data_IF_268940607341
#
_entry.id   IF_268940607341
#
_cell.length_a   1.000
_cell.length_b   1.000
_cell.length_c   1.000
_cell.angle_alpha   90.00
_cell.angle_beta   90.00
_cell.angle_gamma   90.00
#
_symmetry.space_group_name_H-M   'P 1'
#
loop_
_entity.id
_entity.type
_entity.pdbx_description
1 polymer ?
#
# COMPACT_ATOMS: atom_id res chain seq x y z
N UNK A 1 -10.59 -13.76 -25.93
CA UNK A 1 -10.82 -14.11 -24.62
C UNK A 1 -12.21 -13.87 -23.64
N UNK A 2 -13.01 -14.73 -23.68
CA UNK A 2 -13.86 -14.67 -22.67
C UNK A 2 -13.61 -14.81 -20.98
N UNK A 3 -14.70 -13.11 -20.71
CA UNK A 3 -14.08 -13.17 -18.86
C UNK A 3 -13.63 -14.49 -18.07
N UNK A 4 -14.54 -15.46 -18.61
CA UNK A 4 -14.53 -17.13 -17.80
C UNK A 4 -12.69 -17.48 -17.83
N UNK A 5 -12.43 -17.07 -18.99
CA UNK A 5 -10.65 -17.69 -19.79
C UNK A 5 -9.47 -16.83 -18.94
N UNK A 6 -10.23 -15.15 -19.33
CA UNK A 6 -9.69 -14.52 -18.45
C UNK A 6 -9.56 -15.04 -17.00
N UNK A 7 -10.39 -14.79 -16.33
CA UNK A 7 -10.09 -14.89 -14.63
C UNK A 7 -8.88 -16.90 -14.64
N UNK A 8 -9.47 -17.61 -15.46
CA UNK A 8 -8.98 -18.91 -15.56
C UNK A 8 -7.05 -18.63 -15.76
N UNK A 9 -6.87 -18.12 -16.93
CA UNK A 9 -5.44 -17.68 -16.48
C UNK A 9 -4.91 -17.04 -15.48
N UNK A 10 -5.62 -15.75 -15.43
CA UNK A 10 -4.75 -14.87 -14.34
C UNK A 10 -4.62 -15.74 -12.91
N UNK A 11 -5.80 -16.62 -12.97
CA UNK A 11 -5.39 -17.72 -11.66
C UNK A 11 -3.68 -18.37 -11.64
N UNK A 12 -3.70 -18.61 -12.63
CA UNK A 12 -2.28 -19.38 -12.49
C UNK A 12 -0.87 -18.63 -13.22
N UNK A 13 -1.32 -17.10 -13.61
CA UNK A 13 -0.54 -16.50 -13.57
C UNK A 13 0.79 -15.72 -12.75
N UNK A 14 1.85 -16.04 -12.98
CA UNK A 14 2.87 -16.01 -11.75
C UNK A 14 3.97 -14.81 -12.35
N UNK A 15 3.53 -14.08 -13.92
CA UNK A 15 4.68 -13.49 -14.20
C UNK A 15 5.85 -14.08 -14.89
N UNK A 16 6.66 -12.79 -15.39
CA UNK A 16 7.69 -13.34 -15.96
C UNK A 16 8.80 -12.59 -15.47
N UNK A 17 8.63 -11.98 -14.42
CA UNK A 17 9.89 -11.17 -13.72
C UNK A 17 10.69 -12.55 -13.45
N UNK A 18 12.01 -12.42 -13.73
CA UNK A 18 13.20 -13.37 -13.11
C UNK A 18 13.46 -12.18 -11.85
N UNK A 19 13.05 -13.16 -10.76
CA UNK A 19 14.23 -12.57 -9.42
C UNK A 19 15.50 -12.87 -10.02
N UNK A 20 16.21 -11.86 -10.12
CA UNK A 20 17.63 -11.57 -10.02
C UNK A 20 17.77 -11.65 -8.77
N UNK A 21 19.24 -12.07 -8.54
CA UNK A 21 19.59 -12.43 -6.64
C UNK A 21 19.22 -11.62 -6.26
N UNK A 22 18.33 -11.67 -4.73
CA UNK A 22 18.00 -11.20 -3.81
C UNK A 22 17.18 -9.60 -3.48
N UNK A 23 16.68 -9.44 -4.50
CA UNK A 23 16.20 -7.44 -4.12
C UNK A 23 15.31 -7.14 -3.28
N UNK A 24 14.46 -8.26 -3.49
CA UNK A 24 13.91 -8.19 -1.96
C UNK A 24 14.49 -8.18 -0.64
N UNK A 25 15.48 -8.98 -0.83
CA UNK A 25 16.42 -8.60 0.70
C UNK A 25 17.38 -7.45 1.17
N UNK A 26 18.00 -7.22 -0.47
CA UNK A 26 18.81 -5.89 -0.14
C UNK A 26 17.43 -4.59 0.49
N UNK A 27 16.38 -4.73 0.13
CA UNK A 27 15.52 -3.71 0.85
C UNK A 27 15.16 -3.68 1.81
N UNK A 28 14.39 -5.14 2.28
CA UNK A 28 14.66 -5.75 4.06
C UNK A 28 16.11 -4.96 4.90
N UNK A 29 17.11 -5.15 4.25
CA UNK A 29 18.34 -4.28 5.32
C UNK A 29 18.00 -2.84 5.23
N UNK A 30 17.87 -2.51 3.96
CA UNK A 30 18.06 -0.78 3.74
C UNK A 30 16.59 -0.41 4.26
N UNK A 31 15.74 -1.38 4.95
CA UNK A 31 14.49 -0.83 6.09
C UNK A 31 14.98 -0.96 7.20
N UNK A 32 15.67 -1.94 7.39
CA UNK A 32 16.12 -2.04 9.32
C UNK A 32 17.44 -0.83 9.50
N UNK A 33 18.20 -0.64 8.16
CA UNK A 33 18.80 0.65 8.59
C UNK A 33 18.62 2.01 7.66
N UNK A 34 17.72 1.93 8.06
CA UNK A 34 17.14 3.65 7.56
C UNK A 34 16.79 4.32 8.88
N UNK A 35 17.86 5.24 8.67
CA UNK A 35 17.51 6.45 9.62
C UNK A 35 16.69 7.27 9.62
N UNK A 36 15.82 8.12 10.07
CA UNK A 36 15.03 9.33 10.11
C UNK A 36 14.55 10.03 11.35
N UNK A 37 14.59 11.25 11.46
CA UNK A 37 14.23 12.38 12.22
C UNK A 37 12.48 12.56 11.83
N UNK A 38 11.85 12.36 13.22
CA UNK A 38 10.49 12.81 13.09
C UNK A 38 9.18 13.26 13.96
N UNK A 39 8.79 14.24 13.56
CA UNK A 39 7.79 15.33 14.21
C UNK A 39 6.39 15.17 14.28
N UNK A 40 5.59 15.22 14.74
CA UNK A 40 4.20 15.67 14.69
C UNK A 40 3.97 17.44 15.26
N UNK A 41 2.93 17.97 14.26
CA UNK A 41 2.62 19.10 14.39
C UNK A 41 0.79 19.12 14.52
N UNK A 42 0.01 19.47 15.38
CA UNK A 42 -1.29 19.94 15.02
C UNK A 42 -1.59 20.52 13.93
N UNK A 43 -2.84 20.43 13.76
CA UNK A 43 -3.50 21.03 12.47
C UNK A 43 -4.31 22.18 13.09
N UNK A 44 -4.61 23.26 11.70
CA UNK A 44 -5.90 24.56 12.48
C UNK A 44 -7.13 23.80 13.20
N UNK A 45 -7.51 22.75 12.28
CA UNK A 45 -9.20 22.16 13.00
C UNK A 45 -8.31 20.71 13.70
N UNK A 46 -10.05 20.84 14.28
CA UNK A 46 -9.91 19.64 15.22
C UNK A 46 -11.67 19.73 15.66
N UNK A 47 -11.61 18.05 15.92
CA UNK A 47 -13.07 17.77 16.50
C UNK A 47 -13.38 16.96 18.32
N UNK A 48 -14.31 16.32 18.85
CA UNK A 48 -14.38 16.03 19.83
C UNK A 48 -13.71 14.29 19.83
N UNK A 49 -13.75 14.18 18.75
CA UNK A 49 -13.31 12.30 18.74
C UNK A 49 -12.18 11.87 17.83
N UNK A 50 -11.28 13.22 17.41
CA UNK A 50 -10.26 12.63 16.58
C UNK A 50 -8.79 14.35 17.41
N UNK A 51 -7.99 13.43 16.92
CA UNK A 51 -6.68 14.40 16.95
C UNK A 51 -6.38 14.09 15.46
N UNK A 52 -6.16 15.79 14.77
CA UNK A 52 -5.18 15.54 13.55
C UNK A 52 -4.31 16.13 13.70
N UNK A 53 -2.93 15.69 13.11
CA UNK A 53 -1.57 15.72 13.29
C UNK A 53 -1.20 16.21 11.63
N UNK A 54 0.21 16.80 11.68
CA UNK A 54 0.77 16.66 10.38
C UNK A 54 1.89 15.79 10.85
N UNK A 55 2.91 14.78 10.34
CA UNK A 55 3.87 13.71 10.56
C UNK A 55 4.75 14.07 9.52
N UNK A 56 6.08 14.95 10.15
CA UNK A 56 6.88 15.36 8.89
C UNK A 56 8.25 14.35 9.47
N UNK A 57 8.99 14.09 8.55
CA UNK A 57 9.99 13.27 8.22
C UNK A 57 11.05 13.46 7.51
N UNK A 58 12.18 13.25 8.37
CA UNK A 58 13.45 13.79 7.27
C UNK A 58 14.53 12.30 7.36
N UNK A 59 14.73 11.89 6.01
CA UNK A 59 16.07 11.04 6.35
C UNK A 59 16.56 11.35 4.72
N UNK A 60 18.02 10.68 5.26
CA UNK A 60 19.00 10.35 3.67
C UNK A 60 18.90 12.19 3.06
N UNK A 61 18.44 13.39 4.08
CA UNK A 61 18.77 14.66 3.53
C UNK A 61 16.75 14.83 3.02
N UNK A 62 16.33 14.16 2.49
CA UNK A 62 14.53 14.18 2.09
C UNK A 62 14.01 14.21 3.14
N UNK A 63 13.09 15.37 2.86
CA UNK A 63 11.60 15.26 3.86
C UNK A 63 10.42 15.13 2.90
N UNK A 64 9.21 14.56 4.28
CA UNK A 64 8.12 13.40 3.20
C UNK A 64 7.25 14.20 4.68
N UNK A 65 6.22 14.14 4.23
CA UNK A 65 5.02 14.44 5.26
C UNK A 65 3.90 13.57 4.96
N UNK A 66 2.99 13.22 5.79
CA UNK A 66 2.16 12.20 6.38
C UNK A 66 0.64 12.65 6.81
N UNK A 67 -0.35 12.42 6.63
CA UNK A 67 -1.55 13.13 7.69
C UNK A 67 -1.69 12.08 8.58
N UNK A 68 -1.93 12.43 9.47
CA UNK A 68 -2.11 11.89 10.55
C UNK A 68 -3.68 12.39 11.57
N UNK A 69 -4.55 11.06 12.08
CA UNK A 69 -6.09 10.83 12.32
C UNK A 69 -5.97 10.26 13.65
N UNK A 70 -6.05 10.06 14.61
CA UNK A 70 -6.38 9.03 15.57
C UNK A 70 -6.97 9.46 16.63
N UNK A 71 -8.11 8.82 16.82
CA UNK A 71 -9.05 8.39 18.34
C UNK A 71 -8.52 9.51 19.29
N UNK A 72 -9.32 10.58 19.89
CA UNK A 72 -9.45 11.05 21.24
C UNK A 72 -9.70 10.56 22.42
N UNK A 73 -9.50 9.01 22.11
CA UNK A 73 -9.61 8.53 23.95
C UNK A 73 -8.16 8.09 24.36
N UNK A 74 -7.64 8.04 24.92
CA UNK A 74 -6.60 8.05 25.45
C UNK A 74 -6.10 6.54 25.08
N UNK A 75 -4.67 5.80 25.14
CA UNK A 75 -4.59 4.60 24.82
C UNK A 75 -3.94 4.59 23.90
N UNK A 76 -3.71 2.86 23.42
CA UNK A 76 -3.14 2.69 22.01
C UNK A 76 -4.26 2.01 21.18
N UNK A 77 -4.32 2.43 19.83
CA UNK A 77 -4.88 2.43 18.67
C UNK A 77 -4.19 1.40 17.94
N UNK A 78 -5.05 0.84 16.98
CA UNK A 78 -4.81 -0.05 15.88
C UNK A 78 -4.64 1.56 15.03
N UNK A 79 -3.21 0.74 13.70
CA UNK A 79 -2.92 1.57 12.90
C UNK A 79 -3.01 0.86 11.69
N UNK A 80 -3.82 2.16 11.06
CA UNK A 80 -4.08 1.82 8.99
C UNK A 80 -3.14 2.82 8.38
N UNK A 81 -1.63 2.44 7.93
CA UNK A 81 -1.01 2.91 6.58
C UNK A 81 -2.06 3.16 5.68
N UNK A 82 -2.10 3.98 5.02
CA UNK A 82 -2.41 4.53 3.89
C UNK A 82 -2.06 5.31 2.99
N UNK A 83 -2.20 4.75 1.61
CA UNK A 83 -1.08 5.16 -0.04
C UNK A 83 -2.12 5.54 -0.90
N UNK A 84 -1.67 6.65 -1.42
CA UNK A 84 -3.35 7.02 -2.53
C UNK A 84 -1.60 6.79 -3.86
N UNK A 85 -2.83 6.46 -4.98
CA UNK A 85 -2.43 6.28 -6.21
C UNK A 85 -1.36 6.88 -6.89
N UNK A 86 -0.66 6.50 -7.38
CA UNK A 86 0.11 7.64 -8.25
C UNK A 86 0.04 8.33 -9.22
N UNK A 87 -0.91 8.80 -9.98
CA UNK A 87 -1.50 9.54 -10.59
C UNK A 87 -2.62 10.76 -9.70
N UNK A 88 -2.83 10.19 -8.56
CA UNK A 88 -3.93 11.30 -6.95
C UNK A 88 -3.12 11.59 -6.61
N UNK A 89 -3.35 12.55 -5.74
CA UNK A 89 -2.71 12.83 -4.00
C UNK A 89 -3.65 12.44 -2.99
N UNK A 90 -2.98 12.67 -1.76
CA UNK A 90 -3.64 12.23 -0.77
C UNK A 90 -5.03 12.76 -0.22
N UNK A 91 -5.85 11.78 -0.01
CA UNK A 91 -7.57 12.68 -0.05
C UNK A 91 -7.43 13.47 1.22
N UNK A 92 -8.92 13.70 1.02
CA UNK A 92 -8.78 14.87 2.13
C UNK A 92 -9.17 13.89 3.31
N UNK A 93 -9.46 14.91 4.67
CA UNK A 93 -9.36 13.82 6.11
C UNK A 93 -10.06 13.59 5.79
N UNK A 94 -11.95 13.37 5.25
CA UNK A 94 -12.69 13.13 5.55
C UNK A 94 -12.83 11.58 5.01
N UNK A 95 -11.98 11.10 3.95
CA UNK A 95 -11.66 9.78 4.19
C UNK A 95 -11.20 8.83 4.87
N UNK A 96 -10.34 9.47 5.59
CA UNK A 96 -9.93 9.26 6.86
C UNK A 96 -10.49 8.70 8.18
N UNK A 97 -11.42 9.64 7.96
CA UNK A 97 -12.56 9.84 9.38
C UNK A 97 -13.24 8.36 9.40
N UNK A 98 -13.39 7.73 7.91
CA UNK A 98 -14.35 6.62 8.46
C UNK A 98 -13.88 5.22 9.18
N UNK A 99 -12.24 5.07 8.59
CA UNK A 99 -11.25 3.97 9.77
C UNK A 99 -11.43 5.28 11.35
N UNK A 100 -11.24 6.35 11.83
CA UNK A 100 -11.39 6.78 12.95
C UNK A 100 -12.80 6.29 13.53
N UNK A 101 -13.59 6.41 12.50
CA UNK A 101 -15.16 5.62 13.61
C UNK A 101 -15.34 4.38 13.83
N UNK A 102 -13.94 3.30 13.02
CA UNK A 102 -13.66 2.04 13.69
C UNK A 102 -12.74 1.91 14.41
N UNK A 103 -12.44 3.37 15.28
CA UNK A 103 -11.51 3.25 15.97
C UNK A 103 -9.63 3.06 15.90
N UNK A 104 -9.02 3.10 14.30
CA UNK A 104 -7.92 2.69 13.87
C UNK A 104 -7.36 4.32 13.83
N UNK A 105 -6.18 4.73 14.21
CA UNK A 105 -5.69 5.90 13.96
C UNK A 105 -4.94 5.61 12.96
N UNK A 106 -4.83 6.59 11.71
CA UNK A 106 -4.71 6.52 10.33
C UNK A 106 -3.33 7.30 9.85
N UNK A 107 -2.67 6.91 9.22
CA UNK A 107 -1.30 7.60 8.89
C UNK A 107 -1.54 7.71 7.94
N UNK A 108 -1.61 8.67 6.87
CA UNK A 108 -1.53 8.76 5.08
C UNK A 108 -0.48 9.58 4.26
N UNK A 109 0.15 8.93 3.59
CA UNK A 109 1.59 9.49 2.98
C UNK A 109 0.82 10.46 2.48
N UNK A 110 1.52 11.38 2.11
CA UNK A 110 1.42 13.04 1.24
C UNK A 110 2.53 12.87 0.17
N UNK A 111 2.07 12.29 -0.64
CA UNK A 111 3.34 12.41 -2.26
C UNK A 111 2.81 13.25 -3.60
N UNK A 112 3.58 13.88 -4.10
CA UNK A 112 3.17 14.27 -5.26
C UNK A 112 2.62 13.56 -6.45
N UNK A 113 1.43 13.79 -7.10
CA UNK A 113 1.44 12.88 -7.75
C UNK A 113 1.94 12.80 -9.53
N UNK A 114 2.28 11.82 -10.00
CA UNK A 114 2.85 11.29 -10.92
C UNK A 114 1.80 11.45 -12.20
N UNK A 115 1.48 12.01 -13.14
CA UNK A 115 0.71 12.14 -14.46
C UNK A 115 0.43 11.28 -15.46
N UNK A 116 2.42 11.32 -15.46
CA UNK A 116 2.78 10.44 -17.22
C UNK A 116 1.97 9.55 -16.76
N UNK A 117 2.65 8.41 -18.04
CA UNK A 117 2.30 7.04 -18.33
C UNK A 117 3.58 6.39 -18.16
N UNK A 118 3.52 5.51 -16.68
CA UNK A 118 4.59 4.87 -15.65
C UNK A 118 5.16 3.62 -16.75
N UNK A 119 4.40 3.15 -17.42
CA UNK A 119 4.66 2.19 -18.48
C UNK A 119 5.86 2.55 -19.60
N UNK A 120 5.40 3.30 -20.10
CA UNK A 120 5.93 4.24 -21.49
C UNK A 120 7.86 4.84 -20.64
N UNK A 121 7.18 5.57 -19.23
CA UNK A 121 8.59 6.23 -18.72
C UNK A 121 8.83 5.97 -17.10
N UNK A 122 9.06 4.68 -17.07
CA UNK A 122 9.30 4.19 -15.35
C UNK A 122 10.44 5.10 -14.65
N UNK A 123 11.14 5.43 -15.34
CA UNK A 123 12.02 6.27 -14.60
C UNK A 123 11.80 7.43 -14.01
N UNK A 124 10.56 8.23 -14.60
CA UNK A 124 10.14 9.39 -14.26
C UNK A 124 9.05 8.97 -13.02
N UNK A 125 8.74 7.48 -12.89
CA UNK A 125 7.90 7.56 -11.92
C UNK A 125 8.03 7.59 -10.66
N UNK A 126 9.58 7.61 -10.50
CA UNK A 126 10.76 7.81 -9.44
C UNK A 126 10.22 6.74 -8.19
N UNK A 127 9.90 5.62 -9.10
CA UNK A 127 9.47 4.49 -7.85
C UNK A 127 10.03 3.97 -6.49
N UNK A 128 11.73 3.76 -7.22
CA UNK A 128 12.45 3.47 -5.68
C UNK A 128 12.71 4.72 -4.63
N UNK A 129 12.54 6.14 -5.07
CA UNK A 129 12.28 7.07 -4.24
C UNK A 129 10.59 7.23 -3.44
N UNK A 130 9.93 6.67 -4.19
CA UNK A 130 8.42 6.58 -3.58
C UNK A 130 8.64 5.52 -2.38
N UNK A 131 9.01 4.28 -2.40
CA UNK A 131 9.44 3.21 -2.45
C UNK A 131 9.92 3.48 -1.02
N UNK A 132 11.00 4.42 -0.37
CA UNK A 132 11.89 4.77 0.22
C UNK A 132 10.89 5.63 1.44
N UNK A 133 10.25 6.53 0.58
CA UNK A 133 9.11 7.59 1.64
C UNK A 133 7.95 6.82 2.25
N UNK A 134 7.38 5.93 1.49
CA UNK A 134 6.60 4.93 1.88
C UNK A 134 7.30 4.22 2.92
N UNK A 135 8.09 3.81 3.23
CA UNK A 135 8.94 2.95 4.52
C UNK A 135 9.37 3.69 5.26
N UNK A 136 9.84 4.94 4.59
CA UNK A 136 10.06 5.61 5.77
C UNK A 136 8.95 6.43 6.77
N UNK A 137 8.05 6.80 6.18
CA UNK A 137 6.59 6.94 7.17
C UNK A 137 5.91 5.87 7.48
N UNK A 138 5.81 4.51 7.37
CA UNK A 138 5.82 3.60 7.86
C UNK A 138 6.34 2.97 9.17
N UNK A 139 7.55 3.22 8.91
CA UNK A 139 8.96 3.13 10.02
C UNK A 139 8.58 4.53 11.77
N UNK A 140 8.21 5.40 10.90
CA UNK A 140 7.70 6.68 11.90
C UNK A 140 6.56 6.60 12.44
N UNK A 141 5.76 6.19 11.78
CA UNK A 141 4.21 5.60 11.96
C UNK A 141 3.87 4.77 13.64
N UNK A 142 4.77 3.75 13.33
CA UNK A 142 5.35 2.74 13.72
C UNK A 142 5.80 3.17 15.28
N UNK A 143 6.77 4.15 15.46
CA UNK A 143 7.16 4.91 16.64
C UNK A 143 6.40 5.61 16.99
N UNK A 144 4.84 6.16 16.32
CA UNK A 144 3.92 6.99 17.57
C UNK A 144 3.54 6.45 18.86
N UNK A 145 3.43 7.01 19.24
CA UNK A 145 3.20 6.64 21.18
C UNK A 145 1.50 6.09 21.29
N UNK A 146 0.96 6.68 20.28
CA UNK A 146 -0.58 5.86 21.12
C UNK A 146 -0.86 4.61 19.87
N UNK A 147 0.04 4.33 18.78
CA UNK A 147 -0.01 2.93 17.99
C UNK A 147 0.29 1.97 19.13
N UNK A 148 -0.68 0.76 18.65
CA UNK A 148 -0.62 -0.47 18.72
C UNK A 148 0.31 -1.30 18.05
N UNK A 149 1.48 -1.72 18.45
CA UNK A 149 2.31 -2.28 17.33
C UNK A 149 1.68 -3.74 16.98
N UNK A 150 0.75 -4.44 17.68
CA UNK A 150 0.17 -5.87 17.40
C UNK A 150 -0.76 -6.09 16.45
N UNK A 151 -1.55 -4.40 16.37
CA UNK A 151 -2.65 -3.99 15.46
C UNK A 151 -2.01 -3.20 14.42
N UNK A 152 -1.40 -3.38 13.43
CA UNK A 152 -1.23 -2.40 12.07
C UNK A 152 -1.74 -3.25 10.87
N UNK A 153 -1.79 -2.64 10.20
CA UNK A 153 -2.60 -2.59 8.76
C UNK A 153 -2.12 -1.43 7.86
N UNK A 154 -2.55 -1.90 6.62
CA UNK A 154 -1.88 -1.29 5.09
C UNK A 154 -3.39 -1.38 4.77
N UNK A 155 -3.37 -0.24 3.36
CA UNK A 155 -4.21 0.24 2.44
C UNK A 155 -4.39 0.97 1.74
N UNK A 156 -4.43 1.02 0.19
CA UNK A 156 -3.95 1.37 -1.26
C UNK A 156 -4.47 0.82 -2.19
N UNK A 157 -4.63 2.17 -3.21
CA UNK A 157 -5.26 1.74 -4.03
C UNK A 157 -3.91 2.08 -5.63
N UNK A 158 -4.41 1.43 -7.15
CA UNK A 158 -3.35 1.79 -7.87
C UNK A 158 -1.80 1.40 -7.17
N UNK A 159 -1.04 2.72 -7.27
CA UNK A 159 0.43 2.40 -7.10
C UNK A 159 0.41 2.69 -5.14
N UNK A 160 -0.71 3.52 -5.01
CA UNK A 160 -0.60 3.27 -3.20
C UNK A 160 -0.99 1.77 -2.89
N UNK A 161 -1.56 0.59 -3.74
CA UNK A 161 -2.02 -0.62 -3.28
C UNK A 161 -0.39 -1.07 -3.44
N UNK A 162 0.48 -0.91 -4.14
CA UNK A 162 1.62 -1.45 -4.03
C UNK A 162 2.21 -1.44 -3.26
N UNK A 163 2.51 0.24 -2.60
CA UNK A 163 3.14 1.12 -1.55
C UNK A 163 2.73 0.16 -0.51
N UNK A 164 1.51 0.15 -0.47
CA UNK A 164 0.85 -1.14 1.01
C UNK A 164 1.21 -2.71 0.93
N UNK A 165 1.28 -3.23 -0.10
CA UNK A 165 1.69 -4.44 -0.27
C UNK A 165 3.14 -4.57 0.37
N UNK A 166 4.50 -3.46 -0.47
CA UNK A 166 5.76 -3.73 0.25
C UNK A 166 6.12 -3.33 1.25
N UNK A 167 5.31 -2.66 1.96
CA UNK A 167 5.07 -2.26 3.35
C UNK A 167 4.90 -3.33 4.37
N UNK A 168 3.87 -3.89 3.46
CA UNK A 168 3.21 -5.59 4.61
C UNK A 168 4.44 -6.64 3.93
N UNK A 169 4.78 -6.41 2.94
CA UNK A 169 6.43 -7.28 2.61
C UNK A 169 7.49 -7.21 3.31
N UNK A 170 7.84 -6.43 3.90
CA UNK A 170 8.92 -6.04 4.56
C UNK A 170 9.01 -5.18 5.92
N UNK A 171 7.91 -5.62 6.51
CA UNK A 171 7.38 -5.02 8.02
C UNK A 171 6.69 -6.04 8.53
N UNK A 172 7.21 -6.91 9.03
CA UNK A 172 6.02 -7.94 9.59
C UNK A 172 5.21 -7.71 10.53
N UNK A 173 5.48 -6.25 11.17
CA UNK A 173 4.19 -5.67 12.29
C UNK A 173 3.28 -5.65 11.21
N UNK A 174 3.11 -5.18 10.11
CA UNK A 174 1.63 -5.60 9.05
C UNK A 174 0.91 -6.70 9.07
N UNK A 175 -0.24 -6.65 10.18
CA UNK A 175 -1.09 -8.28 9.71
C UNK A 175 -2.01 -8.17 8.92
N UNK A 176 -2.63 -7.25 8.61
CA UNK A 176 -3.67 -7.51 6.97
C UNK A 176 -2.71 -5.94 6.42
N UNK A 177 -3.84 -6.78 5.22
CA UNK A 177 -3.72 -5.36 3.51
C UNK A 177 -4.24 -5.86 3.09
N UNK A 178 -4.90 -4.78 2.45
CA UNK A 178 -6.00 -4.81 1.46
C UNK A 178 -5.77 -3.73 0.30
N UNK A 179 -5.47 -4.01 -0.99
CA UNK A 179 -5.34 -3.45 -2.36
C UNK A 179 -6.37 -3.56 -3.51
N UNK A 180 -6.50 -2.49 -4.13
CA UNK A 180 -7.00 -2.52 -5.42
C UNK A 180 -5.74 -1.86 -6.31
N UNK A 181 -6.09 -3.00 -7.55
CA UNK A 181 -5.48 -2.67 -8.60
C UNK A 181 -3.67 -2.51 -8.21
N UNK A 182 -3.10 -3.25 -7.59
CA UNK A 182 -1.83 -2.82 -6.94
C UNK A 182 -0.81 -2.96 -7.79
N UNK A 183 0.19 -1.62 -8.13
CA UNK A 183 0.60 -1.84 -9.50
C UNK A 183 2.37 -0.84 -8.73
N UNK A 184 3.41 -1.32 -9.02
CA UNK A 184 3.83 -2.37 -10.18
C UNK A 184 4.04 -3.42 -10.02
N UNK A 185 3.49 -4.40 -11.59
CA UNK A 185 3.82 -5.98 -11.29
C UNK A 185 3.94 -6.51 -12.53
N UNK A 186 5.08 -7.67 -12.34
CA UNK A 186 5.43 -8.14 -13.63
C UNK A 186 5.72 -6.92 -14.90
N UNK A 187 7.09 -6.06 -14.37
CA UNK A 187 7.67 -5.50 -15.80
C UNK A 187 8.11 -5.91 -16.55
N UNK A 188 8.89 -6.95 -16.24
CA UNK A 188 8.92 -8.26 -17.77
C UNK A 188 8.28 -8.55 -18.78
N UNK A 189 6.52 -8.91 -18.21
CA UNK A 189 5.64 -9.10 -18.29
C UNK A 189 5.09 -7.96 -19.39
N UNK A 190 5.11 -6.39 -18.57
CA UNK A 190 4.99 -5.83 -19.35
C UNK A 190 5.67 -4.80 -20.78
N UNK A 191 7.00 -5.73 -20.61
CA UNK A 191 7.99 -5.19 -21.64
C UNK A 191 8.87 -4.25 -20.95
N UNK A 192 8.62 -4.28 -20.29
CA UNK A 192 9.56 -2.78 -19.34
C UNK A 192 10.98 -3.54 -18.73
N UNK A 193 11.96 -3.35 -19.22
CA UNK A 193 13.50 -3.79 -18.25
C UNK A 193 14.16 -3.00 -17.44
N UNK A 194 14.91 -3.97 -16.53
CA UNK A 194 15.60 -3.41 -16.05
C UNK A 194 14.90 -2.53 -14.62
N UNK A 195 13.87 -3.02 -14.25
CA UNK A 195 13.32 -2.26 -12.97
C UNK A 195 12.72 -3.79 -11.90
N UNK A 196 13.37 -5.32 -12.02
CA UNK A 196 13.03 -6.52 -11.33
C UNK A 196 13.38 -6.09 -10.14
N UNK A 197 14.10 -4.70 -9.37
CA UNK A 197 14.46 -4.79 -7.86
C UNK A 197 13.30 -4.16 -7.69
N UNK A 198 12.25 -3.68 -8.38
CA UNK A 198 11.07 -2.91 -8.12
C UNK A 198 9.55 -3.56 -8.42
N UNK A 199 9.89 -4.55 -8.66
CA UNK A 199 8.83 -5.40 -9.40
C UNK A 199 8.13 -5.93 -7.87
N UNK A 200 7.00 -5.26 -7.46
CA UNK A 200 6.50 -6.02 -6.49
C UNK A 200 6.11 -7.76 -6.37
N UNK A 201 6.22 -8.24 -7.80
CA UNK A 201 5.76 -9.53 -7.49
C UNK A 201 7.24 -10.69 -7.02
N UNK A 202 8.01 -9.79 -6.95
CA UNK A 202 9.56 -10.11 -6.37
C UNK A 202 9.11 -10.20 -4.82
N UNK A 203 8.54 -9.20 -4.15
CA UNK A 203 8.37 -9.24 -2.42
C UNK A 203 7.65 -10.11 -2.04
N UNK A 204 6.01 -10.29 -3.06
CA UNK A 204 5.12 -11.00 -2.82
C UNK A 204 5.83 -12.52 -1.83
N UNK A 205 6.50 -13.29 -2.33
CA UNK A 205 6.99 -13.95 -1.35
C UNK A 205 7.23 -13.80 0.19
N UNK A 206 7.65 -12.89 0.51
CA UNK A 206 7.87 -12.68 1.77
C UNK A 206 6.82 -11.68 2.69
N UNK A 207 5.43 -11.52 2.34
CA UNK A 207 4.47 -11.13 2.54
C UNK A 207 3.76 -12.65 3.52
N UNK A 208 3.52 -12.13 5.11
CA UNK A 208 3.06 -12.70 5.54
C UNK A 208 1.81 -12.30 6.42
N UNK A 209 1.59 -11.37 5.99
CA UNK A 209 -0.14 -10.50 6.07
C UNK A 209 -0.91 -11.25 5.40
N UNK A 210 -2.22 -11.08 6.04
CA UNK A 210 -3.15 -11.57 5.37
C UNK A 210 -3.84 -10.71 4.22
N UNK A 211 -3.96 -10.68 2.91
CA UNK A 211 -4.36 -9.94 2.20
C UNK A 211 -4.90 -10.02 1.53
N UNK A 212 -5.90 -9.26 1.02
CA UNK A 212 -7.26 -8.75 0.43
C UNK A 212 -6.96 -7.88 -0.77
N UNK A 213 -7.17 -8.15 -1.94
CA UNK A 213 -6.76 -8.29 -3.55
C UNK A 213 -8.08 -7.59 -3.96
N UNK A 214 -7.96 -6.85 -4.79
CA UNK A 214 -9.26 -6.28 -5.43
C UNK A 214 -8.31 -6.45 -6.97
N UNK A 215 -9.17 -6.53 -8.00
CA UNK A 215 -8.53 -6.26 -9.39
C UNK A 215 -9.94 -6.68 -10.15
N UNK A 216 -9.83 -4.93 -11.28
CA UNK A 216 -10.76 -4.68 -12.09
C UNK A 216 -9.91 -4.74 -13.59
N UNK A 217 -10.62 -6.41 -14.03
CA UNK A 217 -10.33 -6.73 -15.15
C UNK A 217 -10.09 -6.10 -16.81
N UNK A 218 -10.90 -4.73 -16.68
CA UNK A 218 -10.31 -3.73 -17.69
C UNK A 218 -9.85 -2.47 -17.27
N UNK A 219 -8.50 -3.03 -16.20
CA UNK A 219 -7.89 -1.95 -16.26
C UNK A 219 -6.14 -2.22 -16.97
N UNK A 220 -6.14 -0.99 -17.54
CA UNK A 220 -4.91 -0.62 -18.62
C UNK A 220 -3.80 0.40 -18.47
N UNK A 221 -4.19 0.93 -16.77
CA UNK A 221 -3.39 1.37 -16.14
C UNK A 221 -2.25 0.56 -15.27
N UNK A 222 -3.01 -0.26 -13.99
CA UNK A 222 -2.54 -1.03 -13.62
C UNK A 222 -2.82 -2.76 -14.44
N UNK A 223 -2.17 -3.28 -15.41
CA UNK A 223 -2.41 -4.35 -15.76
C UNK A 223 -2.72 -5.48 -15.42
N UNK A 224 -4.24 -6.31 -15.41
CA UNK A 224 -4.39 -7.52 -14.33
C UNK A 224 -3.91 -8.62 -14.83
N UNK A 225 -2.44 -8.86 -15.31
CA UNK A 225 -1.49 -9.61 -15.28
C UNK A 225 -0.33 -9.08 -14.12
N UNK A 226 -0.26 -8.01 -13.79
CA UNK A 226 0.75 -7.61 -13.04
C UNK A 226 -0.07 -8.00 -11.47
N UNK A 227 -0.99 -7.40 -11.55
CA UNK A 227 -1.71 -7.84 -10.11
C UNK A 227 -2.26 -9.42 -10.03
N UNK A 228 -2.38 -10.35 -10.96
CA UNK A 228 -2.31 -11.66 -10.94
C UNK A 228 -0.83 -12.34 -10.79
N UNK A 229 0.65 -11.94 -10.62
CA UNK A 229 1.82 -12.12 -10.57
C UNK A 229 2.15 -11.61 -9.11
N UNK A 230 1.55 -10.63 -8.82
CA UNK A 230 1.75 -10.11 -7.16
C UNK A 230 1.04 -11.31 -6.54
N UNK A 231 -0.39 -11.59 -6.74
CA UNK A 231 -1.23 -12.56 -5.95
C UNK A 231 -0.77 -13.85 -5.58
N UNK A 232 -0.93 -14.33 -7.21
CA UNK A 232 -0.04 -16.04 -7.41
C UNK A 232 1.49 -16.39 -6.15
N UNK A 233 1.89 -15.24 -6.44
CA UNK A 233 3.37 -15.00 -5.22
C UNK A 233 2.88 -14.69 -3.70
N UNK A 234 2.18 -14.23 -3.36
CA UNK A 234 2.24 -13.78 -2.31
C UNK A 234 2.33 -15.31 -1.30
N UNK A 235 3.34 -15.39 -0.08
CA UNK A 235 3.31 -16.28 0.56
C UNK A 235 2.70 -15.98 2.01
N UNK A 236 1.75 -15.43 2.02
CA UNK A 236 0.62 -15.56 3.68
C UNK A 236 -0.36 -15.59 2.71
N UNK A 237 -1.84 -15.80 3.80
CA UNK A 237 -3.13 -15.87 3.44
C UNK A 237 -3.75 -14.69 2.95
N UNK A 238 -4.50 -15.14 1.64
CA UNK A 238 -5.22 -14.13 0.63
C UNK A 238 -6.38 -14.46 0.28
N UNK A 239 -6.80 -13.66 -0.30
CA UNK A 239 -8.12 -13.48 -0.58
C UNK A 239 -8.47 -12.46 -1.96
N UNK A 240 -8.69 -12.87 -3.55
CA UNK A 240 -8.68 -12.19 -4.30
C UNK A 240 -10.28 -11.79 -4.42
N UNK A 241 -10.53 -10.65 -5.09
CA UNK A 241 -12.03 -10.48 -5.63
C UNK A 241 -11.84 -9.55 -6.62
N UNK A 242 -12.34 -10.21 -7.85
CA UNK A 242 -11.91 -9.53 -9.35
C UNK A 242 -13.36 -9.21 -10.35
N UNK A 243 -13.16 -7.96 -10.73
CA UNK A 243 -13.88 -6.96 -10.96
C UNK A 243 -14.44 -6.54 -11.88
N UNK A 244 -15.08 -7.60 -12.90
CA UNK A 244 -14.93 -7.70 -14.97
C UNK A 244 -14.97 -6.56 -15.35
N UNK A 245 -15.80 -5.65 -14.89
CA UNK A 245 -16.75 -4.35 -15.90
C UNK A 245 -15.91 -3.17 -15.01
N UNK A 246 -14.68 -3.32 -14.41
CA UNK A 246 -14.11 -1.59 -14.09
C UNK A 246 -12.37 -1.71 -14.61
N UNK A 247 -12.96 -0.39 -15.12
CA UNK A 247 -11.63 0.06 -15.19
C UNK A 247 -10.58 0.49 -13.67
N UNK A 248 -9.45 1.12 -14.19
CA UNK A 248 -8.97 1.98 -13.20
C UNK A 248 -9.35 3.14 -12.26
N UNK A 249 -10.45 2.45 -12.05
CA UNK A 249 -10.88 3.05 -10.31
C UNK A 249 -11.46 2.33 -9.51
N UNK A 250 -12.48 3.67 -8.54
CA UNK A 250 -12.61 3.27 -7.38
C UNK A 250 -13.68 1.96 -6.84
N UNK A 251 -13.88 0.80 -6.46
CA UNK A 251 -14.92 -0.15 -6.45
C UNK A 251 -15.14 0.28 -5.21
N UNK A 252 -16.57 1.03 -5.14
CA UNK A 252 -17.73 0.93 -3.50
C UNK A 252 -17.47 -0.38 -3.13
N UNK A 253 -17.82 -1.56 -3.82
CA UNK A 253 -18.17 -3.11 -3.46
C UNK A 253 -16.87 -3.26 -2.80
N UNK A 254 -15.50 -3.35 -3.25
CA UNK A 254 -14.41 -3.66 -2.63
C UNK A 254 -14.00 -2.38 -1.83
N UNK A 255 -14.42 -1.11 -0.85
CA UNK A 255 -14.42 -0.61 0.29
C UNK A 255 -15.16 -1.12 1.08
N UNK A 256 -16.42 -1.70 0.83
CA UNK A 256 -17.25 -2.07 2.11
C UNK A 256 -16.63 -3.88 2.76
N UNK A 257 -15.86 -3.89 1.66
CA UNK A 257 -15.47 -5.55 2.13
C UNK A 257 -14.02 -5.05 2.45
N UNK A 258 -13.53 -4.29 2.41
CA UNK A 258 -12.32 -3.33 2.96
C UNK A 258 -12.58 -3.32 4.63
N UNK A 259 -13.41 -2.76 4.96
CA UNK A 259 -13.83 -1.95 6.20
C UNK A 259 -14.25 -3.26 6.87
N UNK A 260 -14.82 -4.25 6.37
CA UNK A 260 -15.23 -5.74 7.14
C UNK A 260 -13.81 -6.40 7.40
N UNK A 261 -13.29 -6.48 6.30
CA UNK A 261 -11.75 -7.23 6.42
C UNK A 261 -10.98 -6.41 7.58
N UNK A 262 -11.04 -5.50 7.75
CA UNK A 262 -10.02 -4.49 8.96
C UNK A 262 -10.82 -4.91 10.16
N UNK A 263 -12.38 -4.46 10.07
CA UNK A 263 -12.99 -4.50 11.36
C UNK A 263 -12.83 -5.96 12.22
N UNK A 264 -12.93 -6.93 11.12
CA UNK A 264 -12.38 -8.47 11.77
C UNK A 264 -11.15 -8.90 12.61
N UNK A 265 -9.83 -7.90 12.03
CA UNK A 265 -8.66 -8.02 12.48
C UNK A 265 -8.62 -7.35 13.57
N UNK A 266 -9.38 -6.14 14.44
CA UNK A 266 -9.48 -5.56 15.53
C UNK A 266 -10.00 -6.84 16.08
N UNK A 267 -11.81 -7.47 15.93
CA UNK A 267 -11.73 -8.14 17.11
C UNK A 267 -11.31 -9.66 16.90
N UNK A 268 -9.86 -10.12 16.71
CA UNK A 268 -9.32 -10.93 16.98
C UNK A 268 -8.53 -10.29 17.85
#
# INVERSE_FOLDING_TARGET
MTITEQKAFLQTYTGKAQASAHPAQDWADAVKELHFEAQTAPVEFANAYGVYERLTITYEGRTVTARVIRPASAGQHPLLLMYHDLNRGVRGWHHMTRFLALGFGTVALEAEPYKGDWLADPAQAEFRTRYKDALAVAKAALALPWVDAERVYAFGEGFGGGLALLTACLLPQVKRCAVLNPLPGDFAGAGVAGQDDLDLANFAPLCRAEVLLGSCLMDTYAPPQGQAAIYNRLGGPKQWKMYPKYVHERVNFFENQMLLFFKNGIAE
#
